data_IF_856152280024
#
_entry.id   IF_856152280024
#
_cell.length_a   1.000
_cell.length_b   1.000
_cell.length_c   1.000
_cell.angle_alpha   90.00
_cell.angle_beta   90.00
_cell.angle_gamma   90.00
#
_symmetry.space_group_name_H-M   'P 1'
#
loop_
_entity.id
_entity.type
_entity.pdbx_description
1 polymer ?
#
# COMPACT_ATOMS: atom_id res chain seq x y z
N UNK A 1 9.36 12.52 -14.74
CA UNK A 1 9.23 11.73 -13.50
C UNK A 1 9.80 10.29 -13.53
N UNK A 2 10.60 10.47 -12.61
CA UNK A 2 11.76 8.86 -12.26
C UNK A 2 10.70 7.83 -12.27
N UNK A 3 11.20 6.73 -13.59
CA UNK A 3 10.31 5.53 -13.50
C UNK A 3 11.05 4.41 -11.80
N UNK A 4 9.77 3.77 -11.89
CA UNK A 4 9.71 2.90 -10.12
C UNK A 4 11.27 2.06 -10.32
N UNK A 5 11.19 1.85 -9.36
CA UNK A 5 12.91 1.15 -8.83
C UNK A 5 12.39 -0.07 -7.73
N UNK A 6 12.16 -0.80 -7.89
CA UNK A 6 12.46 -2.03 -7.25
C UNK A 6 13.11 -2.00 -5.89
N UNK A 7 14.62 -1.48 -6.28
CA UNK A 7 15.27 -1.42 -5.13
C UNK A 7 14.86 -0.58 -4.18
N UNK A 8 14.97 0.54 -4.51
CA UNK A 8 13.87 1.63 -3.52
C UNK A 8 12.83 1.09 -2.82
N UNK A 9 12.02 0.81 -3.74
CA UNK A 9 10.71 0.20 -2.91
C UNK A 9 11.06 -0.61 -2.08
N UNK A 10 11.58 -1.82 -1.92
CA UNK A 10 12.09 -3.01 -0.76
C UNK A 10 13.02 -1.84 0.27
N UNK A 11 13.65 -0.85 -0.01
CA UNK A 11 14.35 -0.15 0.82
C UNK A 11 13.33 0.67 1.71
N UNK A 12 12.52 1.38 0.91
CA UNK A 12 11.47 1.52 2.04
C UNK A 12 10.33 1.10 2.37
N UNK A 13 10.34 -0.30 1.94
CA UNK A 13 9.25 -1.12 3.09
C UNK A 13 10.05 -1.53 4.18
N UNK A 14 11.33 -1.93 4.27
CA UNK A 14 11.79 -2.13 5.59
C UNK A 14 12.78 -0.66 6.65
N UNK A 15 11.84 0.09 6.66
CA UNK A 15 11.20 1.41 6.95
C UNK A 15 10.11 1.03 7.92
N UNK A 16 9.62 0.10 7.91
CA UNK A 16 8.37 0.25 8.66
C UNK A 16 8.23 -1.56 9.27
N UNK A 17 9.17 -2.38 9.33
CA UNK A 17 9.76 -3.39 9.55
C UNK A 17 10.74 -3.57 10.81
N UNK A 18 10.52 -4.84 11.68
CA UNK A 18 11.74 -5.04 12.46
C UNK A 18 12.93 -5.86 11.73
N UNK A 19 13.86 -5.52 12.67
CA UNK A 19 15.13 -6.54 12.78
C UNK A 19 14.63 -7.98 12.33
N UNK A 20 13.64 -8.92 13.36
CA UNK A 20 13.18 -10.01 13.48
C UNK A 20 12.31 -10.61 12.89
N UNK A 21 11.84 -9.97 11.90
CA UNK A 21 10.39 -9.86 11.09
C UNK A 21 11.00 -9.01 9.61
N UNK A 22 11.53 -8.88 9.46
CA UNK A 22 12.08 -8.16 8.01
C UNK A 22 10.87 -7.44 6.89
N UNK A 23 10.71 -8.87 6.47
CA UNK A 23 9.33 -9.68 5.53
C UNK A 23 7.92 -9.31 6.13
N UNK A 24 7.80 -8.93 6.86
CA UNK A 24 6.38 -8.52 6.98
C UNK A 24 6.38 -7.45 7.81
N UNK A 25 5.60 -6.16 7.53
CA UNK A 25 5.11 -4.98 8.05
C UNK A 25 3.79 -5.53 8.94
N UNK A 26 3.84 -5.52 10.29
CA UNK A 26 2.85 -5.35 11.11
C UNK A 26 2.14 -4.13 11.55
N UNK A 27 1.43 -4.15 12.33
CA UNK A 27 0.67 -3.19 12.91
C UNK A 27 1.17 -2.01 13.16
N UNK A 28 1.97 -2.07 14.50
CA UNK A 28 3.02 -0.87 14.22
C UNK A 28 3.80 -0.15 12.90
N UNK A 29 4.49 -0.88 12.09
CA UNK A 29 4.55 -0.42 10.95
C UNK A 29 3.53 0.12 10.50
N UNK A 30 2.30 -0.44 10.37
CA UNK A 30 1.08 -0.09 9.14
C UNK A 30 0.64 1.12 9.80
N UNK A 31 0.49 1.43 10.95
CA UNK A 31 0.29 2.88 11.95
C UNK A 31 1.38 4.15 11.24
N UNK A 32 2.67 3.83 11.18
CA UNK A 32 3.59 5.01 10.93
C UNK A 32 3.60 5.09 9.37
N UNK A 33 3.21 4.08 8.40
CA UNK A 33 2.80 4.03 7.26
C UNK A 33 1.91 4.94 6.75
N UNK A 34 0.44 4.62 7.39
CA UNK A 34 -0.55 5.54 7.31
C UNK A 34 -0.50 6.91 7.73
N UNK A 35 0.60 7.17 8.36
CA UNK A 35 0.81 8.37 8.89
C UNK A 35 1.83 9.67 7.96
N UNK A 36 2.85 8.75 7.36
CA UNK A 36 4.00 8.93 6.47
C UNK A 36 3.17 8.99 5.10
N UNK A 37 1.96 8.54 4.63
CA UNK A 37 1.35 8.88 3.28
C UNK A 37 0.39 9.88 4.09
N UNK A 38 0.08 10.18 4.98
CA UNK A 38 -0.89 11.42 5.03
C UNK A 38 -2.57 10.40 5.13
N UNK A 39 -2.94 9.90 5.51
CA UNK A 39 -4.35 8.94 5.80
C UNK A 39 -4.37 8.42 7.10
N UNK A 40 -5.55 8.05 7.60
CA UNK A 40 -5.75 7.19 8.80
C UNK A 40 -5.73 5.89 7.90
N UNK A 41 -5.34 4.61 9.16
CA UNK A 41 -5.99 3.84 8.85
C UNK A 41 -7.21 3.26 8.30
N UNK A 42 -8.23 3.76 8.84
CA UNK A 42 -9.49 3.64 8.59
C UNK A 42 -9.76 4.53 7.06
N UNK A 43 -9.02 5.11 6.38
CA UNK A 43 -9.28 5.22 5.08
C UNK A 43 -9.56 4.78 3.91
N UNK A 44 -10.24 5.13 3.42
CA UNK A 44 -10.60 4.47 1.74
C UNK A 44 -9.83 4.17 0.68
N UNK A 45 -8.55 5.13 0.98
CA UNK A 45 -7.32 4.92 0.40
C UNK A 45 -6.57 3.62 0.75
N UNK A 46 -6.79 3.69 2.26
CA UNK A 46 -5.83 2.39 2.44
C UNK A 46 -6.32 0.76 2.26
N UNK A 47 -7.85 0.91 1.98
CA UNK A 47 -8.30 -0.23 1.73
C UNK A 47 -8.50 -0.67 0.40
N UNK A 48 -8.32 0.56 -0.27
CA UNK A 48 -7.86 0.45 -1.85
C UNK A 48 -6.66 0.07 -2.12
N UNK A 49 -5.55 0.17 -1.62
CA UNK A 49 -4.48 -0.01 -1.66
C UNK A 49 -4.18 -1.75 -1.09
N UNK A 50 -4.88 -1.48 0.02
CA UNK A 50 -4.67 -3.39 0.60
C UNK A 50 -5.44 -4.60 -0.66
N UNK A 51 -6.19 -3.60 -1.31
CA UNK A 51 -6.89 -4.59 -2.24
C UNK A 51 -5.82 -4.75 -3.49
N UNK A 52 -5.63 -3.63 -3.87
CA UNK A 52 -4.16 -3.57 -4.59
C UNK A 52 -3.40 -4.77 -4.66
N UNK A 53 -2.33 -4.40 -3.20
CA UNK A 53 -1.38 -5.24 -3.04
C UNK A 53 -1.89 -6.79 -2.82
N UNK A 54 -3.27 -7.02 -2.66
CA UNK A 54 -3.78 -8.33 -2.32
C UNK A 54 -3.46 -8.68 -1.04
N UNK A 55 -3.74 -8.23 -0.24
CA UNK A 55 -3.21 -7.90 1.30
C UNK A 55 -3.91 -9.50 2.22
N UNK A 56 -3.98 -10.54 2.22
CA UNK A 56 -4.43 -11.46 2.73
C UNK A 56 -4.82 -11.73 4.41
N UNK A 57 -4.37 -10.18 5.14
CA UNK A 57 -4.42 -10.08 6.39
C UNK A 57 -4.38 -8.80 6.64
N UNK A 58 -5.74 -8.70 7.68
CA UNK A 58 -6.02 -6.91 7.78
C UNK A 58 -4.65 -6.82 8.90
N UNK A 59 -4.26 -5.73 9.05
CA UNK A 59 -3.00 -4.93 9.46
C UNK A 59 -1.61 -5.46 9.35
N UNK A 60 -1.59 -6.16 7.86
CA UNK A 60 -0.40 -6.88 7.82
C UNK A 60 -0.14 -6.85 5.89
N UNK A 61 1.02 -6.71 5.81
CA UNK A 61 1.81 -6.88 4.62
C UNK A 61 3.34 -7.16 4.30
N UNK A 62 3.10 -8.56 3.40
CA UNK A 62 4.05 -9.05 3.22
C UNK A 62 5.18 -8.53 2.37
N UNK A 63 6.64 -8.55 2.41
CA UNK A 63 7.24 -7.71 0.81
C UNK A 63 6.85 -8.30 -0.33
N UNK A 64 5.97 -9.23 -0.31
CA UNK A 64 6.01 -9.74 -1.70
C UNK A 64 4.33 -9.06 -2.30
N UNK A 65 3.49 -8.62 -1.51
CA UNK A 65 2.24 -7.93 -1.28
C UNK A 65 2.50 -6.38 -1.93
N UNK A 66 3.60 -6.09 -1.02
CA UNK A 66 3.96 -4.50 -1.06
C UNK A 66 4.72 -4.30 -2.53
N UNK A 67 5.26 -5.28 -3.10
CA UNK A 67 5.87 -4.82 -3.82
C UNK A 67 5.56 -5.18 -5.30
N UNK A 68 4.40 -5.96 -5.12
CA UNK A 68 3.68 -6.52 -6.10
C UNK A 68 2.49 -4.86 -6.53
N UNK A 69 1.61 -4.69 -5.75
CA UNK A 69 0.82 -3.84 -5.52
C UNK A 69 1.49 -2.58 -6.33
N UNK A 70 2.78 -2.17 -5.30
CA UNK A 70 3.29 -1.03 -5.68
C UNK A 70 4.51 -0.90 -6.92
N UNK A 71 4.74 -1.80 -7.55
CA UNK A 71 5.16 -2.10 -8.46
C UNK A 71 3.71 -1.75 -9.57
N UNK A 72 2.86 -2.33 -9.65
CA UNK A 72 1.45 -2.22 -10.14
C UNK A 72 1.11 -0.72 -10.58
N UNK A 73 1.08 0.22 -9.21
CA UNK A 73 1.17 1.36 -9.29
C UNK A 73 1.84 2.16 -9.72
N UNK A 74 3.12 1.82 -9.87
CA UNK A 74 4.43 2.34 -9.81
C UNK A 74 4.70 3.36 -8.85
N UNK A 75 5.12 3.22 -7.70
CA UNK A 75 4.80 3.95 -6.61
C UNK A 75 6.33 3.03 -5.89
N UNK A 76 7.44 4.19 -5.29
CA UNK A 76 8.48 3.39 -5.22
C UNK A 76 8.69 4.15 -3.54
N UNK A 77 8.11 5.19 -3.41
CA UNK A 77 8.43 5.79 -1.96
C UNK A 77 7.08 6.85 -1.85
N UNK A 78 6.64 7.26 -0.44
CA UNK A 78 5.54 7.86 -0.02
C UNK A 78 5.00 9.47 -1.11
N UNK A 79 5.89 9.95 -1.54
CA UNK A 79 5.34 11.16 -2.01
C UNK A 79 4.70 10.77 -3.41
N UNK A 80 5.23 9.48 -4.34
CA UNK A 80 4.28 8.64 -4.89
C UNK A 80 3.16 8.08 -4.94
N UNK A 81 2.91 7.94 -3.68
CA UNK A 81 1.71 7.12 -2.97
C UNK A 81 0.72 8.37 -2.51
N UNK A 82 1.10 9.46 -2.85
CA UNK A 82 0.32 10.80 -1.95
C UNK A 82 0.13 11.75 -2.95
N UNK A 83 0.87 11.30 -4.27
CA UNK A 83 0.72 12.19 -5.95
C UNK A 83 -0.86 10.90 -6.59
N UNK A 84 -1.11 9.78 -5.87
CA UNK A 84 -2.00 8.70 -6.75
C UNK A 84 -3.34 8.56 -5.46
N UNK A 85 -3.42 9.51 -4.37
CA UNK A 85 -4.20 9.23 -3.55
C UNK A 85 -6.10 9.43 -4.13
N UNK A 86 -5.97 10.66 -5.07
CA UNK A 86 -6.90 10.88 -5.73
C UNK A 86 -7.53 9.84 -7.17
N UNK A 87 -6.29 9.17 -7.70
CA UNK A 87 -6.78 7.97 -8.34
C UNK A 87 -7.25 6.92 -7.69
N UNK A 88 -6.62 6.91 -6.16
CA UNK A 88 -7.24 5.20 -5.60
C UNK A 88 -8.57 5.46 -5.08
N UNK A 89 -9.06 7.07 -4.57
CA UNK A 89 -10.28 6.74 -4.23
C UNK A 89 -11.20 6.59 -5.43
N UNK A 90 -10.89 7.27 -6.61
CA UNK A 90 -11.66 7.73 -8.11
C UNK A 90 -11.78 5.91 -8.64
N UNK A 91 -10.61 4.91 -8.22
CA UNK A 91 -10.94 3.64 -8.01
C UNK A 91 -12.39 3.41 -7.83
N UNK A 92 -12.60 3.79 -6.47
CA UNK A 92 -13.92 3.38 -6.27
C UNK A 92 -15.53 3.51 -6.89
N UNK A 93 -15.26 4.75 -8.10
CA UNK A 93 -16.05 4.96 -8.80
C UNK A 93 -16.44 3.99 -9.90
N UNK A 94 -15.40 3.31 -10.07
CA UNK A 94 -15.69 2.05 -11.39
C UNK A 94 -16.31 1.14 -10.80
N UNK A 95 -17.60 0.50 -11.38
CA UNK A 95 -18.57 -0.50 -10.96
C UNK A 95 -17.90 -1.57 -10.52
N UNK A 96 -17.05 -2.15 -11.25
CA UNK A 96 -16.50 -3.25 -11.50
C UNK A 96 -15.21 -3.72 -10.60
N UNK A 97 -14.31 -2.46 -10.49
CA UNK A 97 -13.39 -2.50 -9.36
C UNK A 97 -14.17 -2.56 -8.04
N UNK A 98 -15.29 -1.51 -7.72
CA UNK A 98 -15.47 -1.30 -6.67
C UNK A 98 -16.68 -2.74 -6.18
N UNK A 99 -16.96 -2.91 -7.18
CA UNK A 99 -17.57 -4.58 -6.34
C UNK A 99 -16.26 -5.55 -5.89
N UNK A 100 -15.01 -5.84 -6.66
CA UNK A 100 -14.13 -6.16 -6.35
C UNK A 100 -13.34 -5.67 -4.81
N UNK A 101 -13.04 -4.42 -5.19
CA UNK A 101 -12.85 -4.11 -3.60
C UNK A 101 -14.28 -4.88 -2.08
N UNK A 102 -14.97 -4.43 -2.61
CA UNK A 102 -16.40 -4.41 -1.66
C UNK A 102 -16.16 -6.33 -1.30
N UNK A 103 -15.90 -6.99 -2.02
CA UNK A 103 -16.01 -8.64 -1.49
C UNK A 103 -14.86 -8.89 -1.05
N UNK A 104 -13.89 -7.95 -1.34
CA UNK A 104 -12.07 -8.29 -0.33
C UNK A 104 -12.38 -7.86 1.08
N UNK A 105 -13.04 -6.92 1.06
CA UNK A 105 -13.07 -6.14 2.28
C UNK A 105 -14.32 -6.80 3.30
#
# INVERSE_FOLDING_TARGET
ATSFSQKRCVAWFREYTIPDDPDTLGPEGMEKFCEDIGVEPENVVMLVLAYKMNARQMGFFTLTEWLKGLSDLQCDSVNKVQQKHEYLRNLLNDPHTFKGIYRYA
#
